data_IF_081252883444
#
_entry.id   IF_081252883444
#
_cell.length_a   1.000
_cell.length_b   1.000
_cell.length_c   1.000
_cell.angle_alpha   90.00
_cell.angle_beta   90.00
_cell.angle_gamma   90.00
#
_symmetry.space_group_name_H-M   'P 1'
#
loop_
_entity.id
_entity.type
_entity.pdbx_description
1 polymer ?
#
# COMPACT_ATOMS: atom_id res chain seq x y z
N UNK A 1 -8.18 -17.96 -12.90
CA UNK A 1 -9.12 -16.29 -13.27
C UNK A 1 -7.74 -15.59 -13.61
N UNK A 2 -7.70 -14.42 -14.28
CA UNK A 2 -7.01 -13.53 -14.70
C UNK A 2 -6.59 -11.89 -13.69
N UNK A 3 -5.16 -12.19 -13.34
CA UNK A 3 -4.56 -11.13 -12.62
C UNK A 3 -4.04 -9.62 -13.30
N UNK A 4 -3.42 -8.93 -12.88
CA UNK A 4 -2.45 -7.88 -13.35
C UNK A 4 -1.81 -7.67 -12.22
N UNK A 5 -0.65 -6.62 -12.54
CA UNK A 5 0.66 -6.42 -11.78
C UNK A 5 -0.01 -5.13 -11.09
N UNK A 6 0.20 -4.82 -9.80
CA UNK A 6 -0.31 -3.74 -9.13
C UNK A 6 0.40 -2.47 -9.46
N UNK A 7 -0.28 -1.17 -9.93
CA UNK A 7 0.34 0.04 -9.88
C UNK A 7 0.93 0.35 -8.95
N UNK A 8 2.22 1.52 -9.07
CA UNK A 8 2.65 2.04 -8.04
C UNK A 8 1.79 2.62 -6.53
N UNK A 9 0.80 3.16 -6.84
CA UNK A 9 -0.66 3.83 -6.45
C UNK A 9 -1.40 2.57 -5.27
N UNK A 10 -1.05 1.84 -5.83
CA UNK A 10 -1.99 0.01 -4.95
C UNK A 10 -0.97 -0.26 -3.94
N UNK A 11 0.31 -0.07 -4.44
CA UNK A 11 1.09 -0.91 -3.65
C UNK A 11 1.09 -1.18 -1.94
N UNK A 12 0.70 0.54 -1.64
CA UNK A 12 0.75 0.94 -0.60
C UNK A 12 -0.38 0.14 0.07
N UNK A 13 -1.55 -0.02 -0.31
CA UNK A 13 -2.89 -0.72 0.00
C UNK A 13 -2.54 -2.27 0.37
N UNK A 14 -1.18 -2.77 0.10
CA UNK A 14 -0.86 -4.37 0.63
C UNK A 14 -0.16 -4.45 1.80
N UNK A 15 -0.34 -3.09 2.55
CA UNK A 15 0.24 -3.04 4.15
C UNK A 15 -0.58 -2.74 4.97
N UNK A 16 -0.23 -2.90 6.10
CA UNK A 16 -1.20 -1.75 7.14
C UNK A 16 -1.70 -0.31 6.92
N UNK A 17 -2.70 -0.25 7.16
CA UNK A 17 -3.51 1.10 6.95
C UNK A 17 -3.73 1.24 8.71
N UNK A 18 -4.06 2.68 8.67
CA UNK A 18 -4.89 3.23 9.76
C UNK A 18 -6.43 2.84 9.75
N UNK A 19 -7.26 2.95 10.48
CA UNK A 19 -8.06 2.52 10.68
C UNK A 19 -9.09 3.42 9.53
N UNK A 20 -8.30 5.01 9.18
CA UNK A 20 -9.69 5.50 8.43
C UNK A 20 -9.34 5.51 7.04
N UNK A 21 -8.02 5.19 6.86
CA UNK A 21 -8.28 4.72 5.71
C UNK A 21 -9.14 3.56 5.11
N UNK A 22 -8.48 2.18 6.10
CA UNK A 22 -9.10 0.66 6.33
C UNK A 22 -10.92 0.66 5.82
N UNK A 23 -11.16 2.07 6.79
CA UNK A 23 -12.64 2.14 6.47
C UNK A 23 -13.31 2.25 5.56
N UNK A 24 -12.62 3.56 4.87
CA UNK A 24 -12.70 4.56 3.69
C UNK A 24 -12.52 3.52 2.47
N UNK A 25 -12.08 2.42 1.91
CA UNK A 25 -11.31 1.53 1.16
C UNK A 25 -12.35 0.52 1.31
N UNK A 26 -12.84 0.23 2.39
CA UNK A 26 -13.79 -1.32 2.50
C UNK A 26 -12.84 -2.57 2.42
N UNK A 27 -11.50 -2.39 3.47
CA UNK A 27 -11.04 -3.37 3.55
C UNK A 27 -11.73 -4.36 4.68
N UNK A 28 -12.00 -5.51 4.04
CA UNK A 28 -12.67 -6.72 4.94
C UNK A 28 -11.70 -7.26 5.89
N UNK A 29 -10.33 -7.77 5.22
CA UNK A 29 -9.27 -8.09 5.62
C UNK A 29 -8.14 -8.66 5.19
N UNK A 30 -7.11 -9.55 6.08
CA UNK A 30 -5.92 -10.24 4.75
C UNK A 30 -5.81 -11.48 5.12
N UNK A 31 -5.27 -12.29 4.44
CA UNK A 31 -4.65 -13.47 4.77
C UNK A 31 -3.13 -13.39 4.80
N UNK A 32 -2.88 -14.03 5.49
CA UNK A 32 -1.00 -13.91 5.22
C UNK A 32 -0.42 -15.59 5.14
N UNK A 33 -0.02 -15.96 4.15
CA UNK A 33 0.76 -17.04 4.50
C UNK A 33 2.11 -17.68 3.82
N UNK A 34 2.48 -18.58 4.00
CA UNK A 34 3.69 -18.96 3.82
C UNK A 34 4.10 -20.52 3.38
N UNK A 35 4.91 -20.76 2.65
CA UNK A 35 5.18 -22.01 2.04
C UNK A 35 5.55 -23.29 2.70
N UNK A 36 5.93 -22.68 4.06
CA UNK A 36 7.00 -23.52 4.91
C UNK A 36 8.41 -23.58 4.39
N UNK A 37 9.24 -24.99 5.17
CA UNK A 37 10.49 -25.15 5.16
C UNK A 37 10.88 -25.67 3.36
N UNK A 38 9.50 -26.98 3.04
CA UNK A 38 10.12 -27.27 1.80
C UNK A 38 9.93 -26.57 0.82
N UNK A 39 8.73 -25.51 1.10
CA UNK A 39 8.11 -24.38 -0.18
C UNK A 39 7.45 -25.00 -0.62
N UNK A 40 6.97 -26.42 -0.36
CA UNK A 40 5.27 -26.89 -0.82
C UNK A 40 4.42 -27.06 0.01
N UNK A 41 4.30 -26.07 1.12
CA UNK A 41 3.46 -26.03 2.06
C UNK A 41 2.34 -25.12 1.77
N UNK A 42 0.79 -24.91 2.75
CA UNK A 42 0.41 -23.29 2.42
C UNK A 42 -0.07 -23.18 3.61
N UNK A 43 0.60 -22.54 4.88
CA UNK A 43 -0.03 -22.15 6.04
C UNK A 43 -0.37 -20.71 5.99
N UNK A 44 -1.59 -20.74 6.61
CA UNK A 44 -2.54 -19.53 6.49
C UNK A 44 -2.65 -19.24 7.93
N UNK A 45 -2.99 -17.59 8.16
CA UNK A 45 -3.33 -17.03 8.73
C UNK A 45 -4.45 -15.96 8.15
N UNK A 46 -5.44 -15.84 8.90
CA UNK A 46 -6.84 -14.77 8.47
C UNK A 46 -7.19 -13.77 9.59
N UNK A 47 -6.97 -12.17 9.05
CA UNK A 47 -6.90 -11.16 10.14
C UNK A 47 -8.03 -10.70 9.44
N UNK A 48 -8.91 -10.27 10.77
CA UNK A 48 -10.07 -9.57 10.30
C UNK A 48 -9.93 -7.82 10.36
N UNK A 49 -10.54 -7.67 9.67
CA UNK A 49 -10.58 -5.65 9.70
C UNK A 49 -12.07 -5.68 10.14
N UNK A 50 -13.10 -5.19 8.73
CA UNK A 50 -14.44 -5.30 8.88
C UNK A 50 -15.21 -6.27 8.85
N UNK A 51 -15.27 -7.07 9.78
CA UNK A 51 -16.44 -8.32 9.80
C UNK A 51 -17.25 -8.39 9.45
N UNK A 52 -18.35 -7.33 9.71
CA UNK A 52 -19.79 -6.57 9.25
C UNK A 52 -19.48 -6.97 7.33
N UNK A 53 -18.33 -6.91 6.66
CA UNK A 53 -18.10 -7.10 5.44
C UNK A 53 -17.51 -8.12 4.90
N UNK A 54 -17.34 -9.36 5.82
CA UNK A 54 -17.06 -10.07 5.64
C UNK A 54 -17.89 -11.20 5.67
N UNK A 55 -18.44 -11.48 4.93
CA UNK A 55 -20.08 -12.16 4.75
C UNK A 55 -19.65 -13.31 3.88
N UNK A 56 -20.93 -14.11 4.11
CA UNK A 56 -20.70 -16.04 3.09
C UNK A 56 -20.31 -16.15 1.91
N UNK A 57 -21.28 -14.92 1.13
CA UNK A 57 -20.90 -15.06 -0.48
C UNK A 57 -19.13 -14.20 -0.26
N UNK A 58 -18.59 -13.45 0.03
CA UNK A 58 -17.04 -13.11 0.27
C UNK A 58 -16.33 -14.19 0.66
N UNK A 59 -16.50 -15.03 1.49
CA UNK A 59 -15.95 -16.32 1.93
C UNK A 59 -15.93 -17.42 1.15
N UNK A 60 -16.64 -17.50 0.53
CA UNK A 60 -16.79 -18.66 -0.91
C UNK A 60 -16.00 -18.27 -2.03
N UNK A 61 -16.27 -16.74 -2.18
CA UNK A 61 -15.77 -16.26 -3.59
C UNK A 61 -14.07 -16.62 -3.33
N UNK A 62 -13.52 -15.72 -2.13
CA UNK A 62 -12.45 -15.92 -1.66
C UNK A 62 -11.67 -17.48 -1.39
N UNK A 63 -12.44 -18.07 -0.84
CA UNK A 63 -12.00 -19.89 -1.35
C UNK A 63 -11.25 -19.96 -2.65
N UNK A 64 -12.11 -19.44 -3.08
CA UNK A 64 -12.30 -20.11 -4.67
C UNK A 64 -11.10 -19.44 -5.21
N UNK A 65 -10.68 -18.08 -5.40
CA UNK A 65 -9.77 -17.29 -5.68
C UNK A 65 -8.44 -17.76 -5.02
N UNK A 66 -8.51 -18.30 -3.77
CA UNK A 66 -7.16 -18.70 -3.29
C UNK A 66 -6.75 -20.36 -3.81
N UNK A 67 -7.97 -21.03 -3.89
CA UNK A 67 -7.58 -22.43 -4.51
C UNK A 67 -7.41 -22.51 -5.86
N UNK A 68 -7.73 -21.49 -6.88
CA UNK A 68 -7.54 -21.56 -8.16
C UNK A 68 -6.22 -21.10 -8.39
N UNK A 69 -5.44 -20.02 -7.39
CA UNK A 69 -4.34 -20.13 -8.11
C UNK A 69 -3.23 -20.82 -6.88
N UNK A 70 -3.67 -21.78 -6.72
CA UNK A 70 -3.31 -22.91 -5.50
C UNK A 70 -2.96 -23.86 -6.56
N UNK A 71 -3.69 -23.90 -7.23
CA UNK A 71 -3.84 -25.27 -8.54
C UNK A 71 -3.43 -25.25 -9.67
N UNK A 72 -1.78 -24.63 -9.66
CA UNK A 72 -0.88 -24.77 -10.34
C UNK A 72 -0.62 -23.29 -10.99
N UNK A 73 -0.59 -22.44 -10.52
CA UNK A 73 -0.49 -20.97 -10.25
C UNK A 73 0.50 -20.38 -9.60
N UNK A 74 0.84 -19.35 -9.34
CA UNK A 74 1.77 -18.61 -8.37
C UNK A 74 1.34 -18.53 -6.84
N UNK A 75 0.47 -19.34 -6.62
CA UNK A 75 0.46 -19.38 -5.09
C UNK A 75 0.14 -21.22 -4.92
N UNK A 76 0.76 -21.90 -6.25
CA UNK A 76 0.74 -23.61 -5.83
C UNK A 76 2.22 -24.02 -5.21
N UNK A 77 3.27 -23.09 -5.10
CA UNK A 77 4.61 -23.69 -4.32
C UNK A 77 4.74 -21.55 -4.25
N UNK A 78 6.29 -22.27 -3.62
CA UNK A 78 7.36 -20.96 -3.58
C UNK A 78 8.03 -21.19 -4.37
N UNK A 79 8.48 -22.48 -5.80
CA UNK A 79 8.97 -22.12 -7.15
C UNK A 79 8.42 -21.61 -8.21
N UNK A 80 6.92 -22.10 -8.21
CA UNK A 80 5.99 -21.03 -8.77
C UNK A 80 5.56 -19.64 -8.39
N UNK A 81 5.32 -19.62 -7.28
CA UNK A 81 5.97 -18.12 -6.55
C UNK A 81 7.07 -17.41 -7.38
N UNK A 82 8.25 -17.96 -6.79
CA UNK A 82 9.79 -17.19 -7.45
C UNK A 82 9.64 -17.24 -8.94
N UNK A 83 9.08 -18.04 -9.76
CA UNK A 83 8.96 -18.44 -11.31
C UNK A 83 8.57 -17.30 -11.52
N UNK A 84 7.04 -16.57 -11.09
CA UNK A 84 5.96 -15.61 -11.66
C UNK A 84 7.21 -14.23 -11.16
N UNK A 85 7.57 -13.96 -10.13
CA UNK A 85 8.37 -13.02 -9.19
C UNK A 85 9.39 -12.56 -10.26
N UNK A 86 10.96 -13.50 -10.82
CA UNK A 86 11.72 -13.29 -11.45
C UNK A 86 11.28 -13.28 -13.17
N UNK A 87 9.72 -13.93 -13.36
CA UNK A 87 9.80 -13.70 -15.10
C UNK A 87 8.75 -12.32 -15.07
N UNK A 88 8.10 -11.30 -13.85
CA UNK A 88 7.76 -10.63 -14.33
C UNK A 88 8.10 -9.61 -13.77
N UNK A 89 9.13 -8.59 -14.15
CA UNK A 89 9.99 -7.88 -13.02
C UNK A 89 8.78 -5.91 -13.14
N UNK A 90 8.22 -6.11 -13.66
CA UNK A 90 6.98 -4.56 -13.33
C UNK A 90 6.23 -5.16 -11.81
N UNK A 91 6.30 -6.59 -11.97
CA UNK A 91 5.67 -6.80 -10.72
C UNK A 91 6.38 -6.57 -9.43
N UNK A 92 7.72 -6.20 -9.86
CA UNK A 92 8.70 -5.73 -8.24
C UNK A 92 8.22 -4.49 -7.76
N UNK A 93 8.32 -4.37 -6.46
CA UNK A 93 8.10 -2.85 -5.76
C UNK A 93 9.48 -2.61 -5.93
N UNK A 94 10.53 -2.87 -5.91
CA UNK A 94 12.14 -2.62 -6.01
C UNK A 94 12.64 -2.13 -4.79
N UNK A 95 11.84 -2.75 -3.89
CA UNK A 95 12.44 -2.49 -2.19
C UNK A 95 13.05 -3.76 -2.05
N UNK A 96 14.01 -3.50 -1.01
CA UNK A 96 15.16 -4.75 -0.26
C UNK A 96 14.29 -5.90 0.17
N UNK A 97 13.04 -5.54 0.28
CA UNK A 97 12.58 -7.21 0.65
C UNK A 97 12.30 -7.99 -0.56
N UNK A 98 12.74 -7.69 -1.72
CA UNK A 98 12.03 -8.12 -3.06
C UNK A 98 10.55 -8.66 -3.04
N UNK A 99 10.00 -7.56 -2.69
CA UNK A 99 8.31 -7.81 -2.72
C UNK A 99 8.08 -7.22 -3.82
N UNK A 100 7.19 -8.11 -4.47
CA UNK A 100 5.81 -8.56 -5.73
C UNK A 100 4.76 -7.92 -5.47
N UNK A 101 4.08 -7.34 -6.55
CA UNK A 101 2.53 -7.49 -6.10
C UNK A 101 1.66 -7.44 -7.23
N UNK A 102 0.36 -8.19 -7.11
CA UNK A 102 -0.83 -8.33 -8.03
C UNK A 102 -1.95 -8.58 -8.07
N UNK A 103 -2.60 -7.73 -8.17
CA UNK A 103 -4.31 -7.60 -8.28
C UNK A 103 -5.20 -8.46 -8.71
N UNK A 104 -6.28 -8.96 -8.33
CA UNK A 104 -7.32 -9.95 -8.82
C UNK A 104 -8.28 -9.48 -8.85
N UNK A 105 -9.41 -8.85 -9.75
CA UNK A 105 -10.59 -8.18 -9.21
C UNK A 105 -11.20 -9.27 -10.02
N UNK A 106 -12.69 -9.79 -8.84
CA UNK A 106 -14.13 -10.31 -9.15
C UNK A 106 -14.99 -9.51 -9.68
N UNK A 107 -16.29 -9.63 -9.19
CA UNK A 107 -17.18 -8.82 -9.39
C UNK A 107 -17.33 -7.51 -8.58
N UNK A 108 -16.96 -8.05 -7.25
CA UNK A 108 -17.72 -7.20 -5.89
C UNK A 108 -16.62 -6.70 -5.00
N UNK A 109 -15.35 -7.57 -5.83
CA UNK A 109 -14.07 -7.86 -4.48
C UNK A 109 -13.04 -6.93 -5.30
N UNK A 110 -12.00 -6.82 -4.40
CA UNK A 110 -10.33 -6.58 -4.98
C UNK A 110 -9.49 -7.38 -3.98
N UNK A 111 -8.82 -8.07 -4.84
CA UNK A 111 -7.68 -9.20 -3.86
C UNK A 111 -6.32 -8.54 -4.14
N UNK A 112 -5.64 -7.30 -3.63
CA UNK A 112 -4.39 -6.95 -3.67
C UNK A 112 -3.19 -8.14 -2.95
N UNK A 113 -2.28 -8.40 -3.44
CA UNK A 113 -1.64 -9.62 -2.99
C UNK A 113 -0.04 -9.03 -3.31
N UNK A 114 0.96 -8.83 -2.45
CA UNK A 114 2.00 -8.86 -1.97
C UNK A 114 2.96 -10.06 -1.76
N UNK A 115 3.51 -10.43 -2.73
CA UNK A 115 3.94 -11.54 -2.49
C UNK A 115 6.00 -11.45 -2.55
N UNK A 116 6.43 -12.54 -1.63
CA UNK A 116 7.92 -12.78 -1.16
C UNK A 116 8.16 -13.66 -2.00
N UNK A 117 8.92 -14.14 -2.88
CA UNK A 117 9.59 -15.20 -3.19
C UNK A 117 10.80 -16.28 -2.03
N UNK A 118 10.81 -15.50 -1.23
CA UNK A 118 12.27 -15.53 -0.51
C UNK A 118 11.77 -16.99 0.63
N UNK A 119 12.81 -17.93 0.78
CA UNK A 119 12.32 -18.87 1.71
C UNK A 119 13.05 -18.21 3.51
N UNK A 120 11.89 -18.59 4.21
CA UNK A 120 11.42 -17.90 5.24
C UNK A 120 11.08 -16.54 6.07
N UNK A 121 10.06 -16.35 4.61
CA UNK A 121 9.57 -15.07 4.79
C UNK A 121 8.17 -15.51 4.91
N UNK A 122 7.47 -14.59 4.75
CA UNK A 122 5.66 -15.15 4.86
C UNK A 122 5.45 -14.38 3.09
N UNK A 123 5.18 -15.42 2.71
CA UNK A 123 5.28 -15.49 0.97
C UNK A 123 3.96 -14.66 0.57
N UNK A 124 3.14 -14.92 1.39
CA UNK A 124 1.93 -13.84 0.54
C UNK A 124 1.10 -13.19 1.70
N UNK A 125 0.54 -12.20 1.44
CA UNK A 125 -0.28 -10.97 1.90
C UNK A 125 -1.26 -10.48 0.81
N UNK A 126 -2.17 -11.24 1.48
CA UNK A 126 -3.57 -11.10 0.00
C UNK A 126 -4.69 -9.74 1.29
N UNK A 127 -4.69 -8.82 0.98
CA UNK A 127 -5.74 -7.87 1.30
C UNK A 127 -7.06 -7.81 0.35
N UNK A 128 -8.10 -8.03 1.28
CA UNK A 128 -9.44 -8.33 0.37
C UNK A 128 -10.36 -6.73 0.92
N UNK A 129 -10.72 -6.52 -0.30
CA UNK A 129 -11.53 -4.95 -0.46
C UNK A 129 -12.61 -4.83 -1.08
N UNK A 130 -13.82 -4.34 -0.35
CA UNK A 130 -14.57 -3.90 -1.43
C UNK A 130 -14.52 -3.58 -2.57
N UNK A 131 -14.57 -3.65 -3.77
CA UNK A 131 -13.88 -3.10 -5.41
C UNK A 131 -13.76 -2.00 -5.04
N UNK A 132 -15.42 -1.42 -5.38
CA UNK A 132 -15.82 0.19 -5.80
C UNK A 132 -15.60 1.39 -4.72
N UNK A 133 -15.03 0.73 -3.70
CA UNK A 133 -14.74 1.33 -2.24
C UNK A 133 -13.46 1.92 -2.63
N UNK A 134 -12.56 0.58 -2.56
CA UNK A 134 -11.19 0.92 -2.79
C UNK A 134 -10.69 1.80 -4.16
N UNK A 135 -11.62 1.36 -5.33
CA UNK A 135 -11.42 2.32 -6.60
C UNK A 135 -11.97 3.63 -6.29
N UNK A 136 -12.72 3.92 -5.75
CA UNK A 136 -13.24 5.07 -5.69
C UNK A 136 -11.76 5.73 -4.61
N UNK A 137 -11.65 5.44 -3.73
CA UNK A 137 -10.86 6.06 -2.85
C UNK A 137 -9.27 6.34 -3.46
N UNK A 138 -9.27 5.32 -4.09
CA UNK A 138 -7.55 5.34 -5.03
C UNK A 138 -7.92 6.54 -6.34
N UNK A 139 -8.84 6.65 -7.11
CA UNK A 139 -9.25 7.97 -7.66
C UNK A 139 -9.32 8.90 -7.11
N UNK A 140 -9.94 9.25 -5.98
CA UNK A 140 -9.77 10.57 -5.27
C UNK A 140 -8.05 10.33 -4.78
N UNK A 141 -7.90 9.64 -4.58
CA UNK A 141 -6.41 9.66 -4.47
C UNK A 141 -5.08 10.52 -4.70
N UNK A 142 -5.60 10.22 -6.40
CA UNK A 142 -5.16 10.91 -7.68
C UNK A 142 -4.99 11.73 -7.53
N UNK A 143 -5.84 12.77 -6.77
CA UNK A 143 -5.93 14.37 -6.90
C UNK A 143 -4.56 14.67 -6.31
N UNK A 144 -4.38 13.96 -5.11
CA UNK A 144 -3.68 13.69 -4.12
C UNK A 144 -3.62 14.75 -2.88
N UNK A 145 -2.74 15.22 -1.67
CA UNK A 145 -2.99 15.50 -0.99
C UNK A 145 -2.69 17.37 -0.60
N UNK A 146 -3.52 18.22 -0.29
CA UNK A 146 -4.10 19.17 -0.16
C UNK A 146 -3.07 20.12 1.14
N UNK A 147 -1.72 20.70 0.73
CA UNK A 147 -1.44 22.14 2.19
C UNK A 147 -2.11 23.46 1.61
N UNK A 148 -2.08 23.45 2.83
CA UNK A 148 -3.12 25.38 2.84
C UNK A 148 -2.47 25.88 3.97
N UNK A 149 -2.38 27.44 3.91
CA UNK A 149 -2.42 27.98 5.32
C UNK A 149 -3.82 28.04 6.01
N UNK A 150 -3.41 29.44 7.00
CA UNK A 150 -4.67 29.38 7.84
C UNK A 150 -5.82 30.05 7.28
N UNK A 151 -5.48 30.69 5.55
CA UNK A 151 -6.09 31.65 5.26
C UNK A 151 -6.87 30.84 4.12
N UNK A 152 -6.92 29.63 3.52
CA UNK A 152 -8.04 28.41 2.81
C UNK A 152 -7.12 28.69 2.04
N UNK A 153 -5.66 29.20 1.51
CA UNK A 153 -4.86 29.20 0.27
C UNK A 153 -3.90 28.20 0.35
N UNK A 154 -4.28 27.49 -0.87
CA UNK A 154 -3.39 26.44 -1.27
C UNK A 154 -1.86 26.44 -1.80
N UNK A 155 -0.57 26.31 -0.66
CA UNK A 155 0.17 26.40 -0.94
C UNK A 155 0.96 25.39 -1.39
N UNK A 156 0.65 24.18 -1.76
CA UNK A 156 1.63 23.08 -2.45
C UNK A 156 0.15 21.50 -2.72
N UNK A 157 0.26 20.74 -3.49
CA UNK A 157 0.15 19.81 -2.71
C UNK A 157 1.06 18.63 -3.50
N UNK A 158 0.99 17.10 -2.93
CA UNK A 158 1.46 15.82 -2.90
C UNK A 158 1.33 14.85 -3.43
N UNK A 159 1.96 13.85 -4.12
CA UNK A 159 0.84 12.33 -3.87
C UNK A 159 0.71 11.87 -2.63
N UNK A 160 -0.43 11.00 -2.55
CA UNK A 160 -0.80 10.31 -1.68
C UNK A 160 0.38 9.22 -1.33
N UNK A 161 0.89 9.14 -0.30
CA UNK A 161 1.95 8.28 0.02
C UNK A 161 3.60 9.31 0.03
N UNK A 162 3.52 10.17 -0.43
CA UNK A 162 4.56 11.33 -0.71
C UNK A 162 4.85 11.76 0.95
N UNK A 163 6.08 12.37 1.11
CA UNK A 163 6.47 13.45 2.29
C UNK A 163 6.52 14.34 2.20
N UNK A 164 6.36 15.38 3.37
CA UNK A 164 6.44 16.64 3.61
C UNK A 164 7.93 16.70 4.97
N UNK A 165 8.24 17.62 4.25
CA UNK A 165 9.89 17.85 5.89
C UNK A 165 8.77 19.42 6.25
N UNK A 166 9.11 18.90 7.71
CA UNK A 166 8.41 20.27 8.63
C UNK A 166 9.70 20.59 9.25
N UNK A 167 10.00 21.91 9.38
CA UNK A 167 11.26 22.89 10.07
C UNK A 167 10.50 23.63 10.88
N UNK A 168 10.54 22.64 12.48
CA UNK A 168 10.55 23.94 13.62
C UNK A 168 11.05 24.82 13.83
N UNK A 169 10.44 25.68 14.54
CA UNK A 169 11.28 26.90 15.48
C UNK A 169 12.26 26.92 16.14
N UNK A 170 12.98 25.86 16.67
CA UNK A 170 14.17 25.35 17.16
C UNK A 170 14.96 25.73 16.08
N UNK A 171 14.99 25.43 14.28
CA UNK A 171 15.44 25.43 13.29
C UNK A 171 15.65 23.73 12.87
N UNK A 172 15.46 22.49 13.69
CA UNK A 172 15.34 20.92 13.42
C UNK A 172 14.15 20.91 12.11
N UNK A 173 14.36 19.75 11.65
CA UNK A 173 13.23 19.31 10.71
C UNK A 173 13.09 17.84 10.92
N UNK A 174 11.77 17.11 10.39
CA UNK A 174 11.43 16.21 10.44
C UNK A 174 10.40 15.95 9.19
N UNK A 175 10.68 14.63 8.87
CA UNK A 175 10.21 14.18 7.25
C UNK A 175 8.70 13.37 8.10
N UNK A 176 7.96 13.60 7.14
CA UNK A 176 6.59 12.50 7.64
C UNK A 176 5.44 12.35 6.22
N UNK A 177 5.81 11.08 6.19
CA UNK A 177 4.79 10.56 5.11
C UNK A 177 3.25 10.85 5.13
N UNK A 178 2.68 11.51 4.45
CA UNK A 178 1.33 11.92 4.16
C UNK A 178 0.90 10.64 3.49
N UNK A 179 -0.90 10.88 4.09
CA UNK A 179 -2.03 9.96 3.28
C UNK A 179 -2.97 10.52 2.95
N UNK A 180 -3.53 10.28 2.10
CA UNK A 180 -4.82 10.94 1.87
C UNK A 180 -6.20 10.25 2.36
N UNK A 181 -6.92 11.46 2.70
CA UNK A 181 -7.99 10.25 3.61
C UNK A 181 -9.21 10.98 2.65
N UNK A 182 -9.50 12.42 2.75
CA UNK A 182 -10.17 12.94 1.95
C UNK A 182 -10.12 13.88 1.37
N UNK A 183 -10.72 15.48 0.63
CA UNK A 183 -10.16 16.84 0.29
C UNK A 183 -10.47 17.40 1.30
N UNK A 184 -10.33 16.87 2.34
CA UNK A 184 -10.50 17.55 3.79
C UNK A 184 -9.38 17.51 4.63
N UNK A 185 -9.07 15.78 5.00
CA UNK A 185 -8.65 14.82 5.70
C UNK A 185 -7.31 14.69 5.13
N UNK A 186 -6.33 14.86 6.36
CA UNK A 186 -4.80 13.80 5.75
C UNK A 186 -4.36 13.26 7.08
N UNK A 187 -3.78 12.44 7.00
CA UNK A 187 -2.97 11.62 7.64
C UNK A 187 -1.20 12.44 7.62
N UNK A 188 -0.68 12.66 8.58
CA UNK A 188 0.81 12.98 8.57
C UNK A 188 1.67 12.11 9.59
N UNK A 189 2.54 11.42 9.34
CA UNK A 189 2.71 10.23 9.78
C UNK A 189 1.58 9.31 10.01
N UNK A 190 1.29 9.42 11.67
CA UNK A 190 0.38 8.79 12.12
C UNK A 190 -0.88 9.26 12.55
N UNK A 191 -0.92 10.28 12.74
CA UNK A 191 -2.06 11.48 13.17
C UNK A 191 -2.88 11.94 11.88
N UNK A 192 -3.85 11.83 12.41
CA UNK A 192 -5.17 11.96 11.43
C UNK A 192 -5.59 13.71 11.63
N UNK A 193 -5.45 14.93 10.50
CA UNK A 193 -6.25 15.94 10.97
C UNK A 193 -7.07 16.17 9.48
N UNK A 194 -7.88 17.43 10.28
CA UNK A 194 -8.36 18.59 9.30
C UNK A 194 -7.32 19.02 8.34
N UNK A 195 -7.31 19.71 7.38
CA UNK A 195 -6.50 20.52 7.10
C UNK A 195 -6.15 21.63 7.34
N UNK A 196 -7.23 22.48 7.88
CA UNK A 196 -7.16 23.48 8.79
C UNK A 196 -6.49 23.25 9.96
N UNK A 197 -6.85 22.35 10.77
CA UNK A 197 -6.14 22.25 11.90
C UNK A 197 -5.09 22.39 11.58
N UNK A 198 -3.90 21.11 11.05
CA UNK A 198 -2.93 21.00 10.61
C UNK A 198 -1.75 22.47 10.06
N UNK A 199 -3.11 23.12 9.13
CA UNK A 199 -2.28 24.74 8.81
C UNK A 199 -2.05 25.39 10.46
N UNK A 200 -2.95 25.61 10.72
CA UNK A 200 -3.86 26.54 12.32
C UNK A 200 -2.55 25.75 13.43
N UNK A 201 -1.80 24.59 13.67
CA UNK A 201 -1.06 24.27 14.41
C UNK A 201 0.35 24.24 13.84
N UNK A 202 1.08 24.46 12.34
CA UNK A 202 1.71 25.24 12.22
C UNK A 202 1.99 26.35 12.38
N UNK A 203 1.01 27.25 12.06
CA UNK A 203 1.26 28.88 12.11
C UNK A 203 1.67 28.82 13.77
N UNK A 204 0.71 28.62 14.55
CA UNK A 204 0.61 28.70 15.92
C UNK A 204 1.82 28.59 16.51
N UNK A 205 2.83 27.56 15.79
CA UNK A 205 4.39 27.07 16.32
C UNK A 205 5.13 27.88 16.09
N UNK A 206 4.89 28.65 14.50
CA UNK A 206 6.11 29.02 13.58
C UNK A 206 6.91 27.81 13.15
N UNK A 207 6.06 26.82 12.61
CA UNK A 207 6.29 25.54 12.02
C UNK A 207 6.21 26.22 10.23
N UNK A 208 6.93 25.50 9.09
CA UNK A 208 7.39 25.90 8.13
C UNK A 208 7.19 24.12 7.16
N UNK A 209 6.41 23.86 6.37
CA UNK A 209 6.51 22.84 5.64
C UNK A 209 6.35 23.26 4.38
N UNK A 210 6.97 22.06 3.52
CA UNK A 210 7.30 21.99 2.32
C UNK A 210 7.01 20.19 1.45
N UNK A 211 7.14 20.31 0.40
CA UNK A 211 7.18 18.76 0.28
C UNK A 211 8.88 18.13 0.28
N UNK A 212 8.60 17.09 0.56
CA UNK A 212 10.04 16.61 0.95
C UNK A 212 10.77 16.31 -0.61
N UNK A 213 11.93 16.37 -0.87
CA UNK A 213 13.04 15.98 -2.00
C UNK A 213 12.98 14.66 -2.56
N UNK A 214 12.39 15.01 -3.40
CA UNK A 214 12.41 13.14 -4.14
C UNK A 214 14.00 12.60 -4.13
N UNK A 215 13.74 11.66 -3.27
CA UNK A 215 15.60 10.07 -3.37
C UNK A 215 15.31 9.89 -4.91
N UNK A 216 15.87 10.66 -5.57
CA UNK A 216 17.06 10.32 -6.67
C UNK A 216 17.08 8.83 -6.64
N UNK A 217 16.54 7.67 -6.36
CA UNK A 217 16.50 6.40 -6.52
C UNK A 217 17.71 6.42 -7.88
N UNK A 218 19.36 6.50 -7.68
CA UNK A 218 20.64 6.04 -8.17
C UNK A 218 20.12 4.51 -8.75
N UNK A 219 19.32 4.35 -10.20
CA UNK A 219 19.62 3.02 -10.46
C UNK A 219 21.41 2.96 -10.59
N UNK A 220 21.12 1.43 -9.79
CA UNK A 220 22.27 0.45 -9.79
C UNK A 220 23.18 0.26 -11.25
N UNK A 221 23.14 1.16 -11.93
CA UNK A 221 24.10 0.73 -13.07
C UNK A 221 25.39 1.28 -13.42
N UNK A 222 26.11 2.00 -12.43
CA UNK A 222 27.41 2.54 -12.80
C UNK A 222 28.52 1.70 -11.68
N UNK A 223 28.24 0.81 -11.03
CA UNK A 223 29.46 0.10 -10.85
C UNK A 223 30.22 -0.91 -11.54
N UNK A 224 30.57 -1.16 -13.10
CA UNK A 224 30.90 -0.92 -14.16
C UNK A 224 31.64 -1.04 -14.83
N UNK A 225 32.44 0.60 -14.25
CA UNK A 225 33.84 1.44 -15.29
C UNK A 225 34.54 1.75 -14.08
N UNK A 226 35.11 1.14 -13.29
CA UNK A 226 36.58 1.53 -12.41
C UNK A 226 37.44 0.17 -12.30
N UNK A 227 38.15 -0.02 -13.17
CA UNK A 227 39.86 -0.66 -13.11
C UNK A 227 39.63 -2.00 -12.16
#
# INVERSE_FOLDING_TARGET
>A
MDYRVLTEAERKYTFSQSQQLSMQTGLIGYLRADFGSTGNEFWTTWNDFRKDLKTDEFKAEFDDVINELRNGDVLADRKAMSSYCYSTPDSSFNDERNHHGIRLDTDKFSYLMRLNPNKGEYNLYCYCYQKEWLNSHLKDAERGIRFIDSHYKEQFRIADGEKITIKLSDGKTMERTCRYIDDYHLEVGTNLYHICEFAELCERNGYTVEPAAKENMKSAKDKEKSR
#
